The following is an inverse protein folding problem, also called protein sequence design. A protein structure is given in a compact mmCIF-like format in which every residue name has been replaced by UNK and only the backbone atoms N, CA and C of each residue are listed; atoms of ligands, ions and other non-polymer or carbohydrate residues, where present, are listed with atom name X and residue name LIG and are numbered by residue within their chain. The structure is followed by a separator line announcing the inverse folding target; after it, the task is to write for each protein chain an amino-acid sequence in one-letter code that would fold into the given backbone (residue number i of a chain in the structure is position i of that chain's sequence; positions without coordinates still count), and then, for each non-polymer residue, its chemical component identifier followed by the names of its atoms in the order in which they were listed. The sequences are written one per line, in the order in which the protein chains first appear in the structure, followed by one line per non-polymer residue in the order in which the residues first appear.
data_IF_497709011569
#
_entry.id   IF_497709011569
#
_cell.length_a   1.000
_cell.length_b   1.000
_cell.length_c   1.000
_cell.angle_alpha   90.00
_cell.angle_beta   90.00
_cell.angle_gamma   90.00
#
_symmetry.space_group_name_H-M   'P 1'
#
loop_
_entity.id
_entity.type
_entity.pdbx_description
1 polymer ?
#
# COMPACT_ATOMS: atom_id res chain seq x y z
N UNK A 1 30.61 -15.04 39.79
CA UNK A 1 29.91 -13.86 39.25
C UNK A 1 29.82 -12.95 37.80
N UNK A 2 31.26 -13.56 37.22
CA UNK A 2 31.91 -13.24 36.44
C UNK A 2 31.00 -14.00 35.09
N UNK A 3 30.41 -15.03 34.90
CA UNK A 3 29.47 -15.79 34.31
C UNK A 3 28.26 -15.42 34.46
N UNK A 4 27.82 -14.72 34.87
CA UNK A 4 25.92 -13.75 35.32
C UNK A 4 26.35 -12.33 34.34
N UNK A 5 27.51 -11.98 34.75
CA UNK A 5 27.92 -10.47 33.87
C UNK A 5 27.96 -10.59 32.33
N UNK A 6 28.62 -11.74 31.76
CA UNK A 6 28.84 -12.32 30.45
C UNK A 6 27.57 -12.91 29.98
N UNK A 7 26.14 -13.56 30.89
CA UNK A 7 25.27 -13.89 30.03
C UNK A 7 24.06 -12.62 30.04
N UNK A 8 24.61 -11.85 30.75
CA UNK A 8 23.34 -10.28 31.21
C UNK A 8 23.92 -9.92 29.84
N UNK A 9 25.27 -9.68 29.56
CA UNK A 9 25.92 -9.08 28.52
C UNK A 9 24.91 -9.34 26.74
N UNK A 10 25.11 -10.80 26.92
CA UNK A 10 24.73 -11.29 25.90
C UNK A 10 23.71 -11.19 25.66
N UNK A 11 22.28 -10.99 26.71
CA UNK A 11 21.26 -10.82 26.53
C UNK A 11 20.70 -9.32 26.09
N UNK A 12 21.71 -8.54 26.68
CA UNK A 12 21.68 -7.37 26.48
C UNK A 12 22.21 -7.05 25.29
N UNK A 13 23.09 -7.35 24.50
CA UNK A 13 23.28 -7.82 22.77
C UNK A 13 22.72 -7.99 22.31
N UNK A 14 21.72 -9.13 22.16
CA UNK A 14 20.69 -9.65 21.53
C UNK A 14 19.28 -8.68 21.31
N UNK A 15 19.19 -8.35 22.46
CA UNK A 15 18.03 -7.35 22.91
C UNK A 15 18.23 -6.15 21.64
N UNK A 16 19.82 -5.25 22.35
CA UNK A 16 19.88 -4.49 21.25
C UNK A 16 20.05 -5.06 19.95
N UNK A 17 20.17 -5.51 19.24
CA UNK A 17 20.27 -5.97 17.58
C UNK A 17 19.18 -6.11 17.61
N UNK A 18 18.29 -7.12 18.36
CA UNK A 18 16.88 -6.95 18.24
C UNK A 18 16.23 -5.82 17.88
N UNK A 19 15.97 -4.98 18.51
CA UNK A 19 15.38 -3.62 18.31
C UNK A 19 16.14 -2.35 17.36
N UNK A 20 17.59 -2.56 17.18
CA UNK A 20 18.02 -2.25 15.97
C UNK A 20 17.26 -2.61 14.53
N UNK A 21 16.83 -3.68 14.51
CA UNK A 21 16.61 -4.35 13.54
C UNK A 21 14.75 -3.92 13.22
N UNK A 22 14.58 -4.02 14.29
CA UNK A 22 12.78 -3.57 14.18
C UNK A 22 12.61 -1.74 13.31
N UNK A 23 13.28 -0.93 14.03
CA UNK A 23 13.51 0.21 13.76
C UNK A 23 14.15 0.34 11.86
N UNK A 24 14.97 -0.92 11.21
CA UNK A 24 15.36 -1.18 10.12
C UNK A 24 13.33 -1.94 9.31
N UNK A 25 13.11 -2.77 10.15
CA UNK A 25 11.79 -2.94 9.22
C UNK A 25 10.58 -1.53 9.49
N UNK A 26 11.11 -0.86 10.06
CA UNK A 26 9.63 0.27 10.44
C UNK A 26 10.38 1.38 9.08
N UNK A 27 11.48 1.10 8.89
CA UNK A 27 11.94 2.15 7.95
C UNK A 27 11.47 1.82 6.65
N UNK A 28 11.63 0.17 6.41
CA UNK A 28 11.45 -0.65 5.34
C UNK A 28 9.60 0.11 5.06
N UNK A 29 9.20 -0.08 5.88
CA UNK A 29 7.83 0.13 6.04
C UNK A 29 7.28 1.56 5.49
N UNK A 30 8.11 2.45 5.91
CA UNK A 30 8.06 4.06 5.54
C UNK A 30 9.28 4.22 3.78
N UNK A 31 9.55 3.46 3.15
CA UNK A 31 9.73 3.13 1.76
C UNK A 31 11.08 3.70 2.00
N UNK A 32 12.53 3.36 3.07
CA UNK A 32 13.69 4.20 3.25
C UNK A 32 14.50 3.02 3.16
N UNK A 33 16.12 3.54 2.97
CA UNK A 33 17.27 2.13 3.17
C UNK A 33 17.19 1.49 4.55
N UNK A 34 16.77 -0.13 4.67
CA UNK A 34 16.81 -0.75 5.62
C UNK A 34 18.06 -0.52 6.08
N UNK A 35 19.39 -1.08 5.77
CA UNK A 35 20.63 -1.04 6.11
C UNK A 35 21.21 0.01 6.45
N UNK A 36 20.65 1.65 5.63
CA UNK A 36 21.19 2.69 6.51
C UNK A 36 20.23 2.92 7.78
N UNK A 37 19.08 2.80 7.97
CA UNK A 37 18.40 3.17 9.41
C UNK A 37 18.87 1.87 10.61
N UNK A 38 19.10 0.61 9.72
CA UNK A 38 19.92 -0.61 11.16
C UNK A 38 21.10 0.19 11.50
N UNK A 39 21.65 0.01 10.54
CA UNK A 39 23.30 1.09 10.68
C UNK A 39 23.22 2.22 11.89
N UNK A 40 22.39 3.15 11.24
CA UNK A 40 22.09 4.24 12.12
C UNK A 40 21.97 4.20 13.81
N UNK A 41 20.59 3.12 13.63
CA UNK A 41 20.39 2.86 15.33
C UNK A 41 20.84 2.03 16.07
N UNK A 42 22.14 0.63 15.17
CA UNK A 42 23.20 0.17 15.86
C UNK A 42 24.39 1.59 16.73
N UNK A 43 24.67 2.48 15.47
CA UNK A 43 25.55 3.17 16.15
C UNK A 43 25.33 4.63 17.14
N UNK A 44 23.69 4.97 17.10
CA UNK A 44 23.39 5.93 17.95
C UNK A 44 22.41 5.47 19.36
N UNK A 45 21.86 5.23 18.85
CA UNK A 45 20.85 3.90 20.10
C UNK A 45 19.50 3.65 19.02
N UNK A 46 18.94 1.96 19.46
CA UNK A 46 17.60 1.82 18.79
C UNK A 46 16.71 2.64 19.12
N UNK A 47 16.61 3.26 20.44
CA UNK A 47 15.63 4.44 20.78
C UNK A 47 15.52 5.41 19.96
N UNK A 48 16.94 5.74 19.55
CA UNK A 48 16.58 7.14 18.88
C UNK A 48 16.29 6.85 17.22
N UNK A 49 16.87 5.91 16.75
CA UNK A 49 16.45 5.20 15.61
C UNK A 49 15.07 5.36 15.28
N UNK A 50 14.09 4.91 16.35
CA UNK A 50 12.92 4.25 15.87
C UNK A 50 12.10 5.89 16.19
N UNK A 51 12.45 6.65 17.46
CA UNK A 51 11.74 7.89 17.39
C UNK A 51 12.24 8.94 15.87
N UNK A 52 13.15 8.75 15.62
CA UNK A 52 13.43 9.77 14.58
C UNK A 52 12.93 9.19 13.11
N UNK A 53 12.68 7.81 12.95
CA UNK A 53 12.24 6.61 11.73
C UNK A 53 10.51 7.62 11.80
N UNK A 54 9.47 7.75 13.45
CA UNK A 54 8.50 8.05 13.33
C UNK A 54 8.25 9.72 13.12
N UNK A 55 9.16 10.41 13.56
CA UNK A 55 9.41 11.53 13.63
C UNK A 55 9.38 12.31 11.86
N UNK A 56 10.44 11.55 11.50
CA UNK A 56 10.48 12.37 9.82
C UNK A 56 9.43 11.40 8.48
N UNK A 57 8.55 10.79 9.26
CA UNK A 57 7.59 9.93 8.37
C UNK A 57 7.56 9.25 7.09
N UNK A 58 6.53 8.76 6.39
CA UNK A 58 6.32 7.86 5.46
C UNK A 58 7.49 8.99 4.34
N UNK A 59 8.34 7.88 3.63
CA UNK A 59 8.95 9.02 2.43
C UNK A 59 8.00 8.35 1.46
N UNK A 60 7.56 9.51 0.60
CA UNK A 60 6.65 9.33 -0.65
C UNK A 60 7.81 8.56 -1.92
N UNK A 61 8.49 7.73 -1.62
CA UNK A 61 9.27 7.26 -2.65
C UNK A 61 7.93 6.06 -3.40
N UNK A 62 6.10 6.31 -2.89
CA UNK A 62 5.64 6.09 -4.01
C UNK A 62 5.72 7.76 -4.16
N UNK A 63 5.54 8.05 -6.02
CA UNK A 63 5.63 9.29 -6.24
C UNK A 63 4.41 9.74 -6.07
N UNK A 64 4.21 11.41 -5.81
CA UNK A 64 2.78 11.55 -4.92
C UNK A 64 1.66 11.57 -6.39
N UNK A 65 1.98 11.05 -7.57
CA UNK A 65 1.77 10.91 -9.16
C UNK A 65 0.63 9.41 -8.93
N UNK A 66 1.18 8.33 -8.14
CA UNK A 66 0.97 7.19 -7.91
C UNK A 66 -0.56 6.71 -7.44
N UNK A 67 -1.26 7.59 -6.17
CA UNK A 67 -2.50 8.19 -6.02
C UNK A 67 -3.43 8.58 -6.82
N UNK A 68 -2.77 9.30 -7.42
CA UNK A 68 -3.28 9.85 -9.38
C UNK A 68 -3.68 9.05 -9.92
N UNK A 69 -2.72 8.17 -10.42
CA UNK A 69 -3.06 7.26 -11.25
C UNK A 69 -4.15 6.18 -10.68
N UNK A 70 -3.93 5.78 -9.72
CA UNK A 70 -4.88 4.39 -9.24
C UNK A 70 -6.69 4.86 -9.15
N UNK A 71 -6.59 6.34 -8.99
CA UNK A 71 -7.80 6.85 -9.20
C UNK A 71 -8.92 7.59 -10.34
N UNK A 72 -7.24 7.77 -11.41
CA UNK A 72 -7.75 7.47 -13.02
C UNK A 72 -8.05 6.08 -13.38
N UNK A 73 -7.33 5.08 -13.22
CA UNK A 73 -7.56 4.17 -13.42
C UNK A 73 -8.78 3.49 -13.23
N UNK A 74 -9.35 3.54 -11.89
CA UNK A 74 -10.72 3.15 -11.28
C UNK A 74 -11.91 4.02 -11.89
N UNK A 75 -11.64 5.61 -12.23
CA UNK A 75 -12.23 6.16 -13.36
C UNK A 75 -12.35 5.98 -14.52
N UNK A 76 -11.53 5.32 -15.23
CA UNK A 76 -11.52 4.72 -16.78
C UNK A 76 -12.31 3.46 -16.86
N UNK A 77 -11.99 2.91 -15.99
CA UNK A 77 -12.51 1.47 -15.56
C UNK A 77 -14.02 1.30 -15.64
N UNK A 78 -14.72 2.43 -15.01
CA UNK A 78 -15.94 2.93 -14.49
C UNK A 78 -16.42 3.57 -15.99
N UNK A 79 -15.71 4.49 -16.14
CA UNK A 79 -16.58 4.85 -17.94
C UNK A 79 -16.47 3.45 -18.87
N UNK A 80 -15.47 2.84 -19.05
CA UNK A 80 -15.89 1.79 -19.94
C UNK A 80 -17.30 0.88 -19.48
N UNK A 81 -17.12 0.61 -17.98
CA UNK A 81 -18.25 -0.22 -17.70
C UNK A 81 -19.81 0.35 -18.18
N UNK A 82 -19.88 1.45 -17.06
CA UNK A 82 -20.87 2.63 -18.02
C UNK A 82 -21.27 2.45 -19.41
N UNK A 83 -20.36 2.83 -20.32
CA UNK A 83 -20.62 2.66 -21.66
C UNK A 83 -20.82 1.54 -22.80
N UNK A 84 -20.50 0.40 -21.66
CA UNK A 84 -20.87 -0.65 -22.11
C UNK A 84 -22.49 -1.02 -21.64
N UNK A 85 -22.84 -1.03 -20.30
CA UNK A 85 -23.95 -0.96 -19.85
C UNK A 85 -25.54 -0.36 -20.77
N UNK A 86 -25.10 1.17 -20.82
CA UNK A 86 -25.72 1.76 -22.07
C UNK A 86 -25.85 1.58 -23.28
N UNK A 87 -24.89 0.06 -23.51
CA UNK A 87 -25.22 0.39 -25.23
C UNK A 87 -26.08 -1.13 -25.55
N UNK A 88 -25.59 -2.26 -24.44
CA UNK A 88 -26.52 -3.31 -23.92
C UNK A 88 -28.21 -3.08 -23.43
N UNK A 89 -28.59 -1.88 -22.80
CA UNK A 89 -29.84 -1.51 -22.75
C UNK A 89 -30.21 -1.16 -23.90
N UNK A 90 -29.62 0.18 -24.72
CA UNK A 90 -30.00 0.32 -26.04
C UNK A 90 -30.42 -0.50 -27.07
N UNK A 91 -29.84 -1.78 -26.97
CA UNK A 91 -29.77 -3.03 -27.66
C UNK A 91 -31.21 -3.74 -27.43
N UNK A 92 -31.46 -3.71 -25.99
CA UNK A 92 -32.89 -4.27 -25.32
C UNK A 92 -33.90 -3.57 -26.05
N UNK A 93 -33.81 -2.32 -25.75
CA UNK A 93 -35.09 -1.21 -25.95
C UNK A 93 -35.20 -1.27 -27.44
N UNK A 94 -34.41 -1.90 -28.44
CA UNK A 94 -34.46 -1.64 -30.15
C UNK A 94 -35.20 -3.10 -30.31
N UNK A 95 -34.85 -4.41 -29.69
CA UNK A 95 -35.14 -5.38 -29.70
C UNK A 95 -36.60 -5.03 -29.34
N UNK A 96 -37.07 -4.95 -28.10
CA UNK A 96 -38.35 -4.49 -27.67
C UNK A 96 -39.34 -3.84 -28.57
N UNK A 97 -38.67 -3.04 -29.04
CA UNK A 97 -39.23 -2.21 -30.07
C UNK A 97 -39.96 -2.69 -31.35
N UNK A 98 -39.11 -3.36 -31.99
CA UNK A 98 -39.24 -4.32 -32.89
C UNK A 98 -40.16 -5.19 -32.91
N UNK A 99 -40.34 -6.18 -31.85
CA UNK A 99 -41.05 -7.51 -31.49
C UNK A 99 -43.24 -6.19 -31.22
N UNK A 100 -43.19 -4.95 -30.72
CA UNK A 100 -44.12 -4.33 -30.86
C UNK A 100 -44.33 -4.15 -31.72
N UNK A 101 -43.82 -3.74 -32.97
CA UNK A 101 -44.48 -2.91 -34.30
C UNK A 101 -44.55 -4.28 -34.96
N UNK A 102 -44.16 -5.48 -35.01
CA UNK A 102 -44.89 -6.78 -35.71
C UNK A 102 -45.91 -7.49 -34.99
N UNK A 103 -46.17 -7.21 -33.43
CA UNK A 103 -47.20 -7.64 -32.86
C UNK A 103 -48.78 -6.61 -33.22
N UNK A 104 -48.48 -5.29 -33.95
CA UNK A 104 -49.27 -4.34 -34.03
C UNK A 104 -49.95 -4.62 -35.77
N UNK A 105 -48.68 -5.12 -37.00
CA UNK A 105 -49.02 -5.53 -38.20
C UNK A 105 -49.91 -6.72 -38.04
N UNK A 106 -49.96 -7.47 -37.56
CA UNK A 106 -51.10 -8.84 -37.23
C UNK A 106 -52.56 -8.61 -36.94
N UNK A 107 -52.50 -7.47 -37.31
CA UNK A 107 -54.37 -7.30 -36.51
C UNK A 107 -55.19 -6.15 -37.44
#
# INVERSE_FOLDING_TARGET
MEILGILFFLVLLVVWVGLSAEVGSTARAFGRSEIGWIVLSLLFSPLFGAIMVHCLGKSNDEPAWADSVEEVKKQFSKETEDERIIREADERIAVKRDERVKSTDVK
#
